data_IF_410366229480
#
_entry.id   IF_410366229480
#
_cell.length_a   1.000
_cell.length_b   1.000
_cell.length_c   1.000
_cell.angle_alpha   90.00
_cell.angle_beta   90.00
_cell.angle_gamma   90.00
#
_symmetry.space_group_name_H-M   'P 1'
#
loop_
_entity.id
_entity.type
_entity.pdbx_description
1 polymer ?
#
# COMPACT_ATOMS: atom_id res chain seq x y z
N UNK A 1 34.37 -11.32 -6.77
CA UNK A 1 34.08 -10.15 -5.33
C UNK A 1 34.49 -9.52 -4.62
N UNK A 2 34.38 -8.16 -5.13
CA UNK A 2 35.68 -7.02 -4.33
C UNK A 2 35.54 -6.98 -2.49
N UNK A 3 36.50 -7.34 -1.98
CA UNK A 3 36.91 -7.21 -0.70
C UNK A 3 36.05 -6.40 0.06
N UNK A 4 35.76 -4.91 -0.33
CA UNK A 4 34.69 -4.26 0.16
C UNK A 4 33.49 -5.29 0.37
N UNK A 5 32.76 -5.77 -0.67
CA UNK A 5 31.35 -6.39 -0.88
C UNK A 5 31.61 -7.34 0.78
N UNK A 6 32.14 -8.12 0.58
CA UNK A 6 32.88 -9.28 1.66
C UNK A 6 32.38 -8.76 3.05
N UNK A 7 33.02 -7.38 3.62
CA UNK A 7 33.25 -7.12 4.54
C UNK A 7 31.74 -6.19 4.70
N UNK A 8 31.05 -5.99 4.09
CA UNK A 8 29.73 -5.24 3.98
C UNK A 8 28.80 -6.70 3.95
N UNK A 9 28.87 -7.33 3.28
CA UNK A 9 27.79 -8.40 3.40
C UNK A 9 28.26 -9.31 4.70
N UNK A 10 28.95 -9.10 5.53
CA UNK A 10 29.56 -9.90 7.15
C UNK A 10 28.52 -9.19 7.79
N UNK A 11 28.33 -8.03 7.73
CA UNK A 11 27.57 -7.38 8.78
C UNK A 11 25.92 -7.46 8.70
N UNK A 12 25.33 -8.21 6.95
CA UNK A 12 24.01 -8.32 6.87
C UNK A 12 23.28 -9.12 7.88
N UNK A 13 22.37 -8.89 8.58
CA UNK A 13 21.65 -9.79 9.59
C UNK A 13 22.16 -9.79 11.01
N UNK A 14 23.33 -8.85 11.60
CA UNK A 14 23.47 -8.47 12.96
C UNK A 14 23.01 -7.53 13.00
N UNK A 15 23.14 -7.79 14.35
CA UNK A 15 23.20 -6.50 15.74
C UNK A 15 23.80 -5.47 15.47
N UNK A 16 23.49 -4.22 15.13
CA UNK A 16 24.37 -2.67 15.16
C UNK A 16 24.70 -2.87 17.00
N UNK A 17 25.61 -2.49 17.20
CA UNK A 17 25.75 -2.16 18.69
C UNK A 17 26.44 -0.75 18.77
N UNK A 18 27.18 -0.01 18.12
CA UNK A 18 27.45 1.27 17.95
C UNK A 18 28.14 1.70 16.43
N UNK A 19 28.36 2.86 16.66
CA UNK A 19 29.14 3.80 16.06
C UNK A 19 29.97 4.96 16.20
N UNK A 20 31.37 4.66 15.93
CA UNK A 20 32.11 5.45 16.74
C UNK A 20 32.67 6.46 15.43
N UNK A 21 33.42 7.63 15.88
CA UNK A 21 33.96 8.49 14.97
C UNK A 21 35.25 9.28 15.46
N UNK A 22 36.04 9.53 14.78
CA UNK A 22 37.32 10.42 15.09
C UNK A 22 36.95 11.75 14.85
N UNK A 23 35.71 11.69 13.87
CA UNK A 23 35.76 13.58 13.91
C UNK A 23 36.13 13.94 12.92
N UNK A 24 36.95 13.09 12.12
CA UNK A 24 37.80 13.75 10.77
C UNK A 24 37.92 12.73 9.74
N UNK A 25 38.36 11.50 9.68
CA UNK A 25 38.33 10.73 8.60
C UNK A 25 38.18 9.64 9.06
N UNK A 26 37.83 9.32 9.82
CA UNK A 26 37.54 7.24 10.17
C UNK A 26 36.16 7.07 11.22
N UNK A 27 35.06 6.59 10.46
CA UNK A 27 33.78 5.89 11.17
C UNK A 27 34.58 4.43 11.37
N UNK A 28 34.10 3.80 12.70
CA UNK A 28 34.14 2.78 13.10
C UNK A 28 32.68 2.17 13.91
N UNK A 29 32.18 1.22 12.82
CA UNK A 29 30.75 0.51 13.31
C UNK A 29 31.27 -1.09 13.94
N UNK A 30 30.74 -0.68 14.63
CA UNK A 30 30.76 -2.53 16.01
C UNK A 30 29.44 -2.74 15.96
N UNK A 31 29.54 -4.12 15.77
CA UNK A 31 28.25 -5.03 15.61
C UNK A 31 28.67 -6.33 16.12
N UNK A 32 28.12 -7.41 16.23
CA UNK A 32 27.56 -8.50 17.28
C UNK A 32 26.95 -9.61 16.18
N UNK A 33 28.04 -10.37 15.65
CA UNK A 33 28.16 -11.63 14.87
C UNK A 33 28.13 -12.84 15.81
N UNK A 34 27.29 -13.88 16.06
CA UNK A 34 27.59 -15.27 16.62
C UNK A 34 27.99 -15.16 17.83
N UNK A 35 27.44 -14.05 18.41
CA UNK A 35 27.70 -13.73 20.14
C UNK A 35 29.38 -12.95 20.00
N UNK A 36 30.13 -13.02 19.17
CA UNK A 36 31.30 -11.99 18.82
C UNK A 36 31.17 -10.58 18.45
N UNK A 37 31.62 -9.57 19.38
CA UNK A 37 31.87 -8.29 18.31
C UNK A 37 33.00 -8.37 17.73
N UNK A 38 32.81 -7.88 16.59
CA UNK A 38 33.03 -7.57 15.54
C UNK A 38 33.23 -6.07 14.84
N UNK A 39 33.86 -5.29 14.31
CA UNK A 39 34.35 -3.91 13.89
C UNK A 39 34.93 -3.85 12.35
N UNK A 40 33.82 -2.81 11.85
CA UNK A 40 34.06 -2.10 10.46
C UNK A 40 35.06 -1.11 10.60
N UNK A 41 36.35 -0.61 10.04
CA UNK A 41 36.95 0.78 9.84
C UNK A 41 36.62 1.23 8.52
N UNK A 42 36.08 1.97 8.37
CA UNK A 42 35.98 3.11 7.44
C UNK A 42 36.73 4.24 7.25
N UNK A 43 37.53 4.33 6.53
CA UNK A 43 38.55 5.49 6.44
C UNK A 43 38.16 6.35 4.85
N UNK A 44 37.77 7.09 5.21
CA UNK A 44 37.79 8.58 4.56
C UNK A 44 39.03 8.95 3.85
N UNK A 45 39.38 8.63 2.76
CA UNK A 45 40.54 9.25 2.03
C UNK A 45 40.34 10.20 0.82
N UNK A 46 41.24 11.15 0.41
CA UNK A 46 41.10 11.98 -0.56
C UNK A 46 42.50 11.44 -1.44
N UNK A 47 42.19 11.30 -2.52
CA UNK A 47 43.34 11.01 -3.45
C UNK A 47 43.72 12.20 -4.47
N UNK A 48 44.37 13.08 -4.59
CA UNK A 48 44.56 13.98 -5.50
C UNK A 48 44.97 13.26 -7.05
N UNK A 49 44.60 13.64 -7.80
CA UNK A 49 44.99 13.46 -9.73
C UNK A 49 44.60 14.12 -10.41
N UNK A 50 45.31 14.75 -11.70
CA UNK A 50 45.33 15.47 -12.20
C UNK A 50 44.62 16.73 -12.28
N UNK A 51 44.21 17.31 -11.07
CA UNK A 51 43.56 18.66 -10.61
C UNK A 51 42.28 18.54 -10.15
N UNK A 52 41.61 16.88 -9.72
CA UNK A 52 40.72 16.90 -8.89
C UNK A 52 41.08 15.89 -7.80
N UNK A 53 40.25 15.89 -7.13
CA UNK A 53 40.09 15.33 -5.63
C UNK A 53 39.20 14.00 -5.55
N UNK A 54 39.50 13.60 -5.36
CA UNK A 54 38.70 11.93 -5.63
C UNK A 54 38.68 11.43 -3.72
N UNK A 55 37.47 11.37 -3.37
CA UNK A 55 37.36 10.97 -1.85
C UNK A 55 37.14 9.25 -2.04
N UNK A 56 37.89 8.24 -1.73
CA UNK A 56 37.55 6.93 -1.58
C UNK A 56 37.05 6.39 0.04
N UNK A 57 36.24 5.57 0.48
CA UNK A 57 36.05 5.01 1.36
C UNK A 57 36.71 3.47 1.73
N UNK A 58 37.85 3.55 2.23
CA UNK A 58 38.59 2.05 2.70
C UNK A 58 37.75 1.42 3.30
N UNK A 59 37.73 -0.42 2.87
CA UNK A 59 37.21 -0.49 4.57
C UNK A 59 38.12 -1.77 4.84
N UNK A 60 38.25 -1.58 6.28
CA UNK A 60 39.08 -2.79 6.70
C UNK A 60 38.64 -3.28 8.28
N UNK A 61 38.77 -4.22 8.32
CA UNK A 61 38.82 -4.65 9.79
C UNK A 61 39.51 -4.18 10.61
N UNK A 62 38.99 -3.72 11.91
CA UNK A 62 39.62 -2.77 12.99
C UNK A 62 38.84 -1.64 13.50
N UNK A 63 39.60 -0.81 14.53
CA UNK A 63 39.22 -0.04 15.22
C UNK A 63 39.71 1.29 14.81
N UNK A 64 39.20 2.35 15.48
CA UNK A 64 39.61 4.00 15.50
C UNK A 64 41.03 3.68 16.49
N UNK A 65 42.66 4.34 16.09
CA UNK A 65 43.30 4.78 17.07
C UNK A 65 43.48 5.78 17.61
N UNK A 66 43.14 5.63 18.50
CA UNK A 66 43.59 7.17 19.27
C UNK A 66 41.82 7.68 19.80
N UNK A 67 41.79 8.76 20.05
CA UNK A 67 40.49 9.31 20.26
C UNK A 67 39.42 8.91 19.50
N UNK A 68 38.24 8.32 20.11
CA UNK A 68 36.84 8.27 19.48
C UNK A 68 35.55 8.92 20.18
N UNK A 69 34.76 8.78 19.80
CA UNK A 69 33.79 9.17 20.29
C UNK A 69 32.08 8.76 19.75
N UNK A 70 31.05 8.21 20.50
CA UNK A 70 29.90 7.79 19.71
C UNK A 70 29.52 8.74 18.94
N UNK A 71 28.91 8.09 17.88
CA UNK A 71 27.97 9.75 16.56
C UNK A 71 26.76 9.55 17.23
N UNK A 72 26.52 11.02 17.62
CA UNK A 72 25.26 10.86 18.37
C UNK A 72 23.95 11.28 17.31
N UNK A 73 23.53 9.97 17.46
CA UNK A 73 22.57 9.21 16.58
C UNK A 73 21.63 8.25 17.82
N UNK A 74 20.18 8.69 17.45
CA UNK A 74 19.47 7.42 18.06
C UNK A 74 19.17 6.13 17.92
N UNK A 75 20.15 5.34 18.29
CA UNK A 75 20.29 4.30 17.75
C UNK A 75 20.13 2.77 19.04
N UNK A 76 19.57 3.12 20.12
CA UNK A 76 19.40 2.70 21.54
C UNK A 76 18.16 1.84 20.98
N UNK A 77 17.68 1.20 20.03
CA UNK A 77 16.41 0.62 19.43
C UNK A 77 16.46 -0.19 18.45
N UNK A 78 17.63 0.16 18.06
CA UNK A 78 18.16 -1.11 16.74
C UNK A 78 18.12 -2.62 17.09
N UNK A 79 17.73 -3.51 16.56
CA UNK A 79 18.09 -4.94 16.64
C UNK A 79 18.61 -4.90 15.55
N UNK A 80 18.13 -4.82 14.23
CA UNK A 80 19.24 -5.27 13.26
C UNK A 80 19.75 -4.68 11.66
N UNK A 81 20.71 -4.93 11.48
CA UNK A 81 21.18 -4.44 10.25
C UNK A 81 20.61 -5.40 8.92
N UNK A 82 19.65 -4.26 8.44
CA UNK A 82 19.01 -5.30 7.32
C UNK A 82 20.01 -5.35 5.70
N UNK A 83 20.17 -4.38 5.42
CA UNK A 83 21.39 -4.35 4.26
C UNK A 83 22.00 -2.92 4.76
N UNK A 84 23.39 -3.41 3.67
CA UNK A 84 24.88 -1.98 3.78
C UNK A 84 24.97 -2.36 2.65
N UNK A 85 25.47 -0.96 1.90
CA UNK A 85 25.82 -1.01 0.64
C UNK A 85 26.96 0.20 0.69
N UNK A 86 27.94 -0.44 -0.44
CA UNK A 86 28.83 1.13 -0.45
C UNK A 86 28.64 1.45 -2.02
N UNK A 87 27.57 2.40 -2.68
CA UNK A 87 27.61 3.42 -3.32
C UNK A 87 28.42 3.83 -3.72
N UNK A 88 28.70 3.50 -5.29
CA UNK A 88 29.99 4.87 -6.20
C UNK A 88 29.26 5.61 -6.86
N UNK A 89 28.80 6.97 -6.99
CA UNK A 89 28.21 7.62 -7.45
C UNK A 89 29.24 8.32 -8.44
N UNK A 90 28.96 8.32 -10.00
CA UNK A 90 30.53 8.92 -10.54
C UNK A 90 29.57 10.13 -11.33
N UNK A 91 28.89 11.16 -10.51
CA UNK A 91 28.60 12.62 -11.70
C UNK A 91 30.30 12.96 -12.31
N UNK A 92 29.45 13.72 -13.98
CA UNK A 92 30.36 14.22 -14.62
C UNK A 92 31.89 14.36 -14.11
N UNK A 93 32.39 14.63 -13.15
CA UNK A 93 34.00 15.25 -12.54
C UNK A 93 34.07 14.35 -11.13
N UNK A 94 33.35 14.01 -10.50
CA UNK A 94 33.33 14.04 -9.26
C UNK A 94 33.37 12.01 -8.75
N UNK A 95 34.32 11.44 -8.29
CA UNK A 95 33.75 10.36 -7.85
C UNK A 95 33.51 10.36 -6.65
N UNK A 96 32.41 9.85 -5.99
CA UNK A 96 31.25 9.97 -4.69
C UNK A 96 31.34 8.87 -4.43
N UNK A 97 31.93 8.38 -2.72
CA UNK A 97 31.21 7.29 -2.39
C UNK A 97 30.38 7.02 -0.99
N UNK A 98 29.33 6.68 -0.85
CA UNK A 98 28.44 7.11 0.31
C UNK A 98 28.14 5.35 0.95
N UNK A 99 27.84 5.21 1.86
CA UNK A 99 27.26 3.96 2.56
C UNK A 99 26.26 3.99 3.20
N UNK A 100 25.44 3.41 2.58
CA UNK A 100 23.71 3.63 2.66
C UNK A 100 23.57 2.26 3.86
N UNK A 101 23.19 2.16 4.86
CA UNK A 101 22.33 1.20 5.77
C UNK A 101 21.32 1.07 5.69
N UNK A 102 20.30 0.02 6.17
CA UNK A 102 19.06 -0.21 6.39
C UNK A 102 19.27 -0.76 7.67
N UNK A 103 18.41 -0.24 9.23
CA UNK A 103 18.31 -0.55 9.96
C UNK A 103 17.12 -0.93 10.57
N UNK A 104 16.67 -1.69 11.21
CA UNK A 104 15.52 -2.49 12.09
C UNK A 104 15.27 -2.13 13.71
N UNK A 105 14.43 -1.65 14.05
CA UNK A 105 14.14 -1.52 15.13
C UNK A 105 13.60 -2.28 15.90
N UNK A 106 13.25 -2.59 17.45
CA UNK A 106 12.71 -3.74 17.99
C UNK A 106 11.27 -3.37 17.60
N UNK A 107 11.17 -2.32 17.75
CA UNK A 107 9.31 -1.97 16.82
C UNK A 107 9.03 -2.77 15.41
N UNK A 108 9.95 -2.65 15.00
CA UNK A 108 9.93 -3.04 13.14
C UNK A 108 9.93 -1.59 12.14
N UNK A 109 10.52 -0.83 13.03
CA UNK A 109 10.62 0.77 12.10
C UNK A 109 11.64 0.89 11.29
N UNK A 110 11.99 0.75 10.13
CA UNK A 110 13.24 0.90 9.32
C UNK A 110 13.75 2.58 9.50
N UNK A 111 15.05 2.57 9.59
CA UNK A 111 15.87 3.74 9.60
C UNK A 111 16.91 3.53 8.61
N UNK A 112 17.32 4.65 7.90
CA UNK A 112 18.23 4.89 6.98
C UNK A 112 19.38 5.19 7.25
N UNK A 113 20.86 4.95 7.54
CA UNK A 113 21.81 5.34 8.10
C UNK A 113 22.63 5.53 6.74
N UNK A 114 22.86 6.77 6.16
CA UNK A 114 24.12 7.57 5.43
C UNK A 114 25.33 7.57 6.14
N UNK A 115 26.67 7.30 5.29
CA UNK A 115 27.75 7.99 5.37
C UNK A 115 28.53 8.50 4.14
N UNK A 116 28.24 9.69 4.28
CA UNK A 116 28.73 10.27 2.84
C UNK A 116 30.20 11.65 2.49
N UNK A 117 30.34 11.64 1.31
CA UNK A 117 31.59 12.87 1.69
C UNK A 117 30.86 13.92 2.02
N UNK A 118 31.76 14.73 2.80
CA UNK A 118 31.61 16.38 3.36
C UNK A 118 32.86 17.20 2.40
N UNK A 119 31.73 18.27 2.19
CA UNK A 119 32.74 18.92 0.77
C UNK A 119 32.48 20.27 1.33
N UNK A 120 33.32 20.85 2.46
CA UNK A 120 33.43 21.98 2.76
C UNK A 120 35.05 22.45 3.06
N UNK A 121 35.33 23.34 2.51
CA UNK A 121 36.47 24.15 2.38
C UNK A 121 37.39 24.40 3.49
N UNK A 122 36.18 24.47 5.03
CA UNK A 122 36.74 25.40 6.22
C UNK A 122 36.60 24.15 7.14
N UNK A 123 36.32 23.06 6.92
CA UNK A 123 35.99 21.37 7.64
C UNK A 123 37.00 20.77 7.81
N UNK A 124 37.96 20.33 8.52
CA UNK A 124 39.13 19.32 8.71
C UNK A 124 38.18 18.16 8.61
N UNK A 125 36.97 17.88 8.14
CA UNK A 125 35.91 16.71 8.41
C UNK A 125 36.10 16.12 7.14
N UNK A 126 36.03 14.52 6.59
CA UNK A 126 35.74 14.49 5.46
C UNK A 126 34.08 13.70 5.03
N UNK A 127 33.81 13.75 6.25
CA UNK A 127 32.59 12.73 5.71
C UNK A 127 31.28 13.34 7.34
N UNK A 128 29.87 13.40 6.21
CA UNK A 128 28.75 13.22 7.21
C UNK A 128 28.17 11.80 7.52
N UNK A 129 27.59 12.04 8.72
CA UNK A 129 26.73 10.92 9.36
C UNK A 129 25.33 11.24 9.70
N UNK A 130 24.67 10.60 8.35
CA UNK A 130 22.94 11.27 8.47
C UNK A 130 21.79 9.91 8.81
N UNK A 131 21.09 10.31 9.70
CA UNK A 131 19.99 9.75 9.60
C UNK A 131 18.56 9.95 9.34
N UNK A 132 17.42 9.52 8.84
CA UNK A 132 16.70 9.26 8.29
C UNK A 132 15.74 8.27 8.77
N UNK A 133 14.04 8.46 9.45
CA UNK A 133 12.99 7.36 8.90
C UNK A 133 12.80 7.26 7.56
N UNK A 134 13.02 5.42 6.99
CA UNK A 134 12.40 5.59 5.88
C UNK A 134 10.80 5.21 6.22
N UNK A 135 10.19 6.00 5.43
CA UNK A 135 8.74 6.32 5.63
C UNK A 135 8.65 5.56 4.02
N UNK A 136 7.93 4.40 4.67
CA UNK A 136 7.23 3.99 3.08
C UNK A 136 6.01 4.63 2.99
N UNK A 137 6.41 5.68 2.12
CA UNK A 137 4.78 6.11 1.13
C UNK A 137 3.95 5.16 1.00
N UNK A 138 3.05 4.52 1.31
CA UNK A 138 1.97 3.69 0.91
C UNK A 138 2.14 3.36 -0.52
N UNK A 139 2.54 2.73 -1.29
CA UNK A 139 2.55 2.61 -2.78
C UNK A 139 1.16 2.59 -2.93
N UNK A 140 0.57 3.27 -4.09
CA UNK A 140 -0.87 3.11 -4.03
C UNK A 140 -1.44 1.88 -3.70
N UNK A 141 -2.47 1.86 -2.52
CA UNK A 141 -3.01 0.83 -2.08
C UNK A 141 -4.25 0.44 -3.00
N UNK A 142 -4.22 -0.51 -3.47
CA UNK A 142 -4.99 -1.20 -4.17
C UNK A 142 -6.03 -1.07 -3.42
N UNK A 143 -7.86 0.01 -4.00
CA UNK A 143 -8.62 0.14 -3.17
C UNK A 143 -9.67 -1.10 -3.27
N UNK A 144 -9.32 -2.02 -4.46
CA UNK A 144 -10.34 -3.71 -4.37
C UNK A 144 -9.42 -4.19 -5.53
N UNK A 145 -9.67 -5.43 -5.39
CA UNK A 145 -8.91 -6.30 -6.20
C UNK A 145 -9.75 -6.62 -7.73
N UNK A 146 -9.28 -6.15 -8.67
CA UNK A 146 -9.49 -6.13 -9.44
C UNK A 146 -9.84 -7.58 -10.17
N UNK A 147 -9.47 -9.02 -9.98
CA UNK A 147 -9.65 -10.10 -9.89
C UNK A 147 -11.10 -10.79 -9.31
N UNK A 148 -11.49 -9.88 -8.10
CA UNK A 148 -12.40 -10.03 -7.32
C UNK A 148 -13.96 -9.68 -8.49
N UNK A 149 -13.21 -8.22 -9.02
CA UNK A 149 -14.55 -7.40 -9.52
C UNK A 149 -14.82 -8.08 -11.36
N UNK A 150 -13.59 -8.73 -11.70
CA UNK A 150 -14.07 -9.48 -13.08
C UNK A 150 -14.77 -10.42 -12.74
N UNK A 151 -14.44 -11.04 -11.59
CA UNK A 151 -15.01 -12.73 -11.46
C UNK A 151 -16.35 -12.75 -11.27
N UNK A 152 -17.12 -11.49 -10.14
CA UNK A 152 -18.54 -11.10 -9.97
C UNK A 152 -19.20 -10.45 -11.61
N UNK A 153 -18.20 -9.77 -11.92
CA UNK A 153 -19.21 -8.77 -13.10
C UNK A 153 -18.81 -10.04 -14.41
N UNK A 154 -18.42 -11.21 -14.74
CA UNK A 154 -18.75 -12.44 -15.45
C UNK A 154 -20.36 -12.74 -14.80
N UNK A 155 -20.38 -12.98 -13.57
CA UNK A 155 -21.38 -13.29 -13.32
C UNK A 155 -22.96 -12.96 -13.67
N UNK A 156 -22.72 -11.17 -13.22
CA UNK A 156 -23.74 -10.28 -13.80
C UNK A 156 -23.95 -10.27 -15.14
N UNK A 157 -22.92 -10.28 -15.68
CA UNK A 157 -23.00 -10.01 -17.39
C UNK A 157 -23.53 -11.11 -17.62
N UNK A 158 -23.28 -12.40 -17.40
CA UNK A 158 -24.51 -14.12 -17.68
C UNK A 158 -25.28 -14.05 -17.28
N UNK A 159 -25.69 -13.24 -16.08
CA UNK A 159 -26.98 -13.47 -15.58
C UNK A 159 -28.30 -12.79 -16.58
N UNK A 160 -27.72 -11.61 -16.55
CA UNK A 160 -28.07 -10.76 -17.91
C UNK A 160 -28.51 -10.21 -19.11
N UNK A 161 -27.65 -11.28 -19.84
CA UNK A 161 -27.25 -11.13 -20.99
C UNK A 161 -28.29 -11.04 -22.07
N UNK A 162 -29.42 -11.43 -21.70
CA UNK A 162 -30.68 -10.82 -22.56
C UNK A 162 -31.73 -10.05 -22.34
N UNK A 163 -31.45 -9.36 -20.97
CA UNK A 163 -32.12 -7.89 -20.20
C UNK A 163 -31.43 -7.08 -20.81
N UNK A 164 -32.40 -5.89 -20.84
CA UNK A 164 -32.42 -4.49 -21.19
C UNK A 164 -32.75 -3.57 -20.20
N UNK A 165 -32.23 -2.40 -19.94
CA UNK A 165 -33.04 -1.32 -19.29
C UNK A 165 -34.09 -0.42 -20.05
N UNK A 166 -35.08 0.27 -19.54
CA UNK A 166 -35.78 1.13 -19.84
C UNK A 166 -35.64 1.66 -21.07
N UNK A 167 -34.45 2.19 -21.29
CA UNK A 167 -33.86 2.73 -22.13
C UNK A 167 -33.15 2.09 -23.47
N UNK A 168 -33.25 1.06 -23.57
CA UNK A 168 -33.61 -0.59 -24.30
C UNK A 168 -32.08 -0.73 -24.95
N UNK A 169 -30.48 0.03 -23.44
CA UNK A 169 -29.54 0.00 -23.39
C UNK A 169 -29.11 -2.31 -22.75
N UNK A 170 -27.95 -2.71 -23.16
CA UNK A 170 -27.43 -3.70 -22.24
C UNK A 170 -27.94 -3.62 -20.79
N UNK A 171 -28.70 -4.25 -19.67
CA UNK A 171 -28.94 -4.19 -18.60
C UNK A 171 -27.40 -3.79 -17.56
N UNK A 172 -26.44 -4.61 -18.30
CA UNK A 172 -24.53 -4.83 -17.95
C UNK A 172 -24.91 -2.99 -17.82
N UNK A 173 -25.21 -1.97 -18.56
CA UNK A 173 -25.17 -0.70 -18.35
C UNK A 173 -25.34 0.02 -16.80
N UNK A 174 -26.67 -0.50 -16.16
CA UNK A 174 -27.45 -0.34 -15.48
C UNK A 174 -25.93 -0.70 -13.92
N UNK A 175 -26.00 -2.43 -13.84
CA UNK A 175 -25.25 -2.83 -13.18
C UNK A 175 -23.46 -1.89 -12.85
N UNK A 176 -23.01 -2.08 -14.17
CA UNK A 176 -21.61 -0.73 -14.09
C UNK A 176 -21.76 0.33 -13.70
N UNK A 177 -23.05 0.90 -13.96
CA UNK A 177 -23.22 2.30 -12.95
C UNK A 177 -23.47 2.32 -11.73
N UNK A 178 -24.04 1.18 -11.01
CA UNK A 178 -24.31 0.86 -9.78
C UNK A 178 -23.06 0.41 -9.25
N UNK A 179 -22.42 0.16 -10.12
CA UNK A 179 -20.79 -0.92 -9.16
C UNK A 179 -19.91 0.55 -9.18
N UNK A 180 -19.81 1.24 -10.37
CA UNK A 180 -18.87 2.60 -10.31
C UNK A 180 -19.35 3.16 -9.45
N UNK A 181 -20.95 4.12 -8.92
CA UNK A 181 -21.32 4.92 -7.54
C UNK A 181 -20.21 4.45 -6.31
N UNK A 182 -19.88 2.77 -6.00
CA UNK A 182 -19.92 2.53 -5.07
C UNK A 182 -18.10 2.25 -4.91
N UNK A 183 -17.23 2.34 -6.30
CA UNK A 183 -15.83 2.39 -6.26
C UNK A 183 -15.69 4.15 -6.45
N UNK A 184 -16.20 4.75 -6.67
CA UNK A 184 -16.40 5.96 -6.23
C UNK A 184 -16.71 6.93 -5.11
N UNK A 185 -16.96 5.93 -4.24
CA UNK A 185 -17.42 6.08 -2.70
C UNK A 185 -16.09 5.96 -1.81
N UNK A 186 -15.60 5.38 -2.07
CA UNK A 186 -14.63 4.05 -1.55
C UNK A 186 -13.21 4.85 -1.22
N UNK A 187 -12.77 6.24 -1.52
CA UNK A 187 -11.86 6.77 -1.00
C UNK A 187 -12.05 8.09 -0.18
N UNK A 188 -13.62 8.04 0.18
CA UNK A 188 -13.83 8.85 1.00
C UNK A 188 -14.75 8.10 2.38
N UNK A 189 -14.73 6.36 2.31
CA UNK A 189 -15.33 6.02 3.30
C UNK A 189 -14.27 5.47 4.26
N UNK A 190 -13.81 4.78 5.35
CA UNK A 190 -12.91 4.12 6.25
C UNK A 190 -13.31 2.77 5.70
N UNK A 191 -12.65 2.21 4.75
CA UNK A 191 -13.38 0.63 4.62
C UNK A 191 -12.37 0.08 4.02
N UNK A 192 -12.37 -1.21 4.58
CA UNK A 192 -10.82 -2.35 4.10
C UNK A 192 -10.67 -2.55 2.75
N UNK A 193 -9.97 -3.18 2.48
CA UNK A 193 -9.58 -3.25 0.85
C UNK A 193 -10.90 -5.04 0.73
N UNK A 194 -11.07 -5.61 1.42
CA UNK A 194 -11.81 -6.98 1.97
C UNK A 194 -13.81 -7.00 1.48
N UNK A 195 -13.43 -4.94 2.43
CA UNK A 195 -15.20 -4.78 2.38
C UNK A 195 -15.45 -3.93 1.25
N UNK A 196 -14.79 -3.26 0.84
CA UNK A 196 -14.35 -3.31 -0.26
C UNK A 196 -14.75 -3.79 -1.29
N UNK A 197 -14.42 -5.11 -1.48
CA UNK A 197 -14.71 -5.95 -2.45
C UNK A 197 -16.13 -6.76 -1.67
N UNK A 198 -16.51 -6.91 -0.99
CA UNK A 198 -17.51 -7.09 -0.54
C UNK A 198 -18.54 -6.18 -1.32
N UNK A 199 -18.90 -5.25 -1.18
CA UNK A 199 -19.93 -3.96 -1.42
C UNK A 199 -19.73 -3.95 -2.56
N UNK A 200 -18.30 -3.81 -3.53
CA UNK A 200 -18.63 -3.73 -5.21
C UNK A 200 -19.30 -5.47 -6.08
N UNK A 201 -18.95 -6.55 -5.18
CA UNK A 201 -19.66 -7.49 -5.59
C UNK A 201 -20.76 -7.64 -5.34
N UNK A 202 -21.65 -7.38 -4.33
CA UNK A 202 -22.65 -7.26 -4.03
C UNK A 202 -23.68 -6.07 -4.98
N UNK A 203 -22.80 -4.98 -5.11
CA UNK A 203 -23.29 -3.90 -6.62
C UNK A 203 -23.40 -4.86 -7.77
N UNK A 204 -22.41 -5.73 -7.88
CA UNK A 204 -22.41 -6.18 -9.47
C UNK A 204 -23.73 -7.34 -9.41
N UNK A 205 -23.99 -7.91 -8.21
CA UNK A 205 -25.09 -8.99 -8.45
C UNK A 205 -26.56 -8.32 -7.73
N UNK A 206 -26.50 -7.40 -7.37
CA UNK A 206 -28.11 -7.40 -6.17
C UNK A 206 -28.91 -7.63 -7.57
N UNK A 207 -29.23 -7.49 -8.10
CA UNK A 207 -30.55 -7.67 -8.82
C UNK A 207 -30.44 -8.91 -9.89
N UNK A 208 -29.73 -10.35 -9.73
CA UNK A 208 -28.86 -11.25 -10.07
C UNK A 208 -30.55 -11.70 -9.53
N UNK A 209 -30.57 -12.29 -8.45
CA UNK A 209 -31.76 -12.82 -8.04
C UNK A 209 -33.22 -12.43 -8.29
N UNK A 210 -33.12 -11.23 -8.10
CA UNK A 210 -34.45 -10.64 -8.49
C UNK A 210 -35.10 -10.53 -10.03
N UNK A 211 -34.47 -10.46 -10.68
CA UNK A 211 -34.51 -10.16 -12.31
C UNK A 211 -34.51 -11.83 -13.20
N UNK A 212 -33.68 -12.59 -12.46
CA UNK A 212 -33.02 -13.85 -13.26
C UNK A 212 -33.47 -14.88 -12.39
N UNK A 213 -33.07 -16.24 -13.42
CA UNK A 213 -32.86 -17.23 -12.76
C UNK A 213 -31.58 -17.91 -12.42
N UNK A 214 -30.72 -17.13 -12.68
CA UNK A 214 -29.23 -17.41 -12.31
C UNK A 214 -28.80 -18.02 -11.28
N UNK A 215 -28.08 -19.36 -11.16
CA UNK A 215 -28.17 -19.84 -9.81
C UNK A 215 -27.42 -19.12 -9.12
N UNK A 216 -27.12 -18.75 -8.03
CA UNK A 216 -26.01 -18.04 -7.00
C UNK A 216 -25.86 -19.47 -6.37
N UNK A 217 -24.39 -19.89 -6.29
CA UNK A 217 -24.39 -21.21 -5.73
C UNK A 217 -23.14 -20.20 -4.29
N UNK A 218 -23.53 -20.85 -2.66
CA UNK A 218 -23.18 -20.32 -1.51
C UNK A 218 -21.60 -20.87 -1.95
N UNK A 219 -21.16 -22.05 -2.40
CA UNK A 219 -20.09 -22.03 -2.38
C UNK A 219 -18.59 -21.18 -3.46
N UNK A 220 -19.40 -20.95 -3.80
CA UNK A 220 -18.64 -19.78 -4.83
C UNK A 220 -18.57 -18.22 -4.62
N UNK A 221 -19.72 -17.79 -3.90
CA UNK A 221 -19.19 -16.34 -3.35
C UNK A 221 -18.65 -15.92 -1.98
N UNK A 222 -18.66 -15.34 -1.61
CA UNK A 222 -18.37 -14.78 -0.15
C UNK A 222 -19.80 -14.57 1.02
N UNK A 223 -19.67 -15.26 1.97
CA UNK A 223 -21.05 -15.29 2.73
C UNK A 223 -21.61 -14.05 2.85
N UNK A 224 -20.60 -12.60 3.01
CA UNK A 224 -21.25 -11.25 3.47
C UNK A 224 -22.03 -10.85 1.96
N UNK A 225 -21.16 -11.45 0.88
CA UNK A 225 -21.83 -11.48 -0.54
C UNK A 225 -23.09 -11.88 -0.73
N UNK A 226 -23.38 -12.56 -0.52
CA UNK A 226 -24.31 -13.25 -0.75
C UNK A 226 -25.72 -13.02 0.15
N UNK A 227 -25.21 -13.02 1.73
CA UNK A 227 -26.69 -12.41 2.37
C UNK A 227 -26.67 -11.00 2.04
N UNK A 228 -25.30 -9.68 1.50
CA UNK A 228 -25.83 -8.86 1.02
C UNK A 228 -26.89 -8.86 -0.63
N UNK A 229 -26.45 -9.75 -1.49
CA UNK A 229 -27.33 -9.90 -2.46
C UNK A 229 -29.14 -9.96 -2.17
N UNK A 230 -29.17 -11.31 -0.87
CA UNK A 230 -29.66 -11.76 -0.60
C UNK A 230 -30.72 -10.48 -0.16
N UNK A 231 -29.98 -9.64 0.90
CA UNK A 231 -30.75 -8.50 1.71
C UNK A 231 -31.43 -6.96 0.37
N UNK A 232 -30.37 -7.09 -0.26
CA UNK A 232 -30.72 -6.43 -1.84
C UNK A 232 -32.56 -6.88 -2.85
N UNK A 233 -32.54 -7.86 -2.66
CA UNK A 233 -33.40 -8.62 -3.11
C UNK A 233 -35.09 -8.71 -2.72
N UNK A 234 -36.03 -8.45 -3.37
CA UNK A 234 -37.05 -8.36 -2.46
C UNK A 234 -37.64 -10.02 -2.76
N UNK A 235 -38.29 -9.98 -1.42
CA UNK A 235 -38.99 -11.15 -0.99
C UNK A 235 -40.29 -11.37 -2.31
N UNK A 236 -40.52 -12.00 -3.15
CA UNK A 236 -41.91 -12.06 -3.87
C UNK A 236 -43.16 -12.90 -3.30
N UNK A 237 -42.56 -13.74 -2.46
CA UNK A 237 -43.37 -14.47 -1.39
C UNK A 237 -44.65 -13.10 -0.48
N UNK A 238 -44.41 -11.91 -0.49
CA UNK A 238 -44.49 -10.96 0.22
C UNK A 238 -45.54 -10.22 -0.67
N UNK A 239 -46.84 -9.34 -0.04
CA UNK A 239 -47.51 -8.74 -0.08
C UNK A 239 -46.38 -7.40 -1.19
N UNK A 240 -46.70 -7.29 -1.82
CA UNK A 240 -46.07 -5.71 -2.93
C UNK A 240 -46.07 -4.89 -2.08
N UNK A 241 -47.02 -4.44 -0.95
CA UNK A 241 -46.64 -3.25 -0.29
C UNK A 241 -45.24 -3.30 0.98
N UNK A 242 -45.17 -4.79 1.22
CA UNK A 242 -44.06 -4.69 1.96
C UNK A 242 -43.49 -5.46 2.10
N UNK A 243 -42.69 -5.56 0.62
CA UNK A 243 -41.26 -6.21 -0.18
C UNK A 243 -40.56 -5.07 0.23
N UNK A 244 -40.89 -4.06 0.00
CA UNK A 244 -39.76 -2.78 0.12
C UNK A 244 -38.99 -2.46 1.65
N UNK A 245 -40.10 -2.70 2.34
CA UNK A 245 -39.80 -2.52 3.72
C UNK A 245 -38.94 -3.60 4.40
N UNK A 246 -38.98 -4.90 3.75
CA UNK A 246 -39.19 -5.97 4.23
C UNK A 246 -37.10 -5.91 3.72
N UNK A 247 -37.23 -5.96 2.47
CA UNK A 247 -35.78 -5.43 2.12
C UNK A 247 -34.76 -4.52 3.20
N UNK A 248 -35.39 -3.35 2.99
CA UNK A 248 -34.48 -2.50 3.75
C UNK A 248 -34.38 -3.18 5.44
N UNK A 249 -35.17 -3.45 6.06
CA UNK A 249 -34.91 -3.92 7.21
C UNK A 249 -34.18 -5.56 7.22
N UNK A 250 -33.98 -6.00 6.34
CA UNK A 250 -32.84 -7.16 6.15
C UNK A 250 -31.48 -6.68 6.08
N UNK A 251 -31.59 -5.34 5.01
CA UNK A 251 -30.09 -4.17 4.96
C UNK A 251 -29.95 -3.57 5.96
N UNK A 252 -30.36 -3.50 7.00
CA UNK A 252 -30.43 -2.48 7.81
C UNK A 252 -29.74 -3.51 8.88
N UNK A 253 -29.20 -4.88 9.01
CA UNK A 253 -29.10 -5.30 10.04
C UNK A 253 -27.58 -5.76 9.32
N UNK A 254 -27.29 -5.60 8.14
CA UNK A 254 -25.79 -5.69 7.21
C UNK A 254 -24.76 -4.64 7.45
N UNK A 255 -23.69 -4.70 7.58
CA UNK A 255 -22.51 -3.37 8.04
C UNK A 255 -23.17 -2.07 6.43
N UNK A 256 -22.58 -1.11 7.14
CA UNK A 256 -22.61 -0.07 6.00
C UNK A 256 -22.28 -0.11 4.60
N UNK A 257 -21.06 -1.05 4.31
CA UNK A 257 -20.83 -0.87 3.32
C UNK A 257 -21.38 -1.56 1.96
N UNK A 258 -22.25 -2.62 2.88
CA UNK A 258 -23.77 -3.01 2.00
C UNK A 258 -24.68 -2.33 1.49
N UNK A 259 -24.92 -2.01 3.07
CA UNK A 259 -26.34 -0.82 3.12
C UNK A 259 -26.09 0.38 1.70
N UNK A 260 -24.86 1.01 1.72
CA UNK A 260 -24.49 2.00 0.50
C UNK A 260 -24.99 1.17 -0.96
N UNK A 261 -24.77 0.28 -0.92
CA UNK A 261 -25.48 -0.29 -2.37
C UNK A 261 -26.75 -0.03 -2.21
N UNK A 262 -27.62 -0.01 -1.89
CA UNK A 262 -29.17 0.42 -1.94
C UNK A 262 -29.52 2.17 -2.48
N UNK A 263 -28.01 2.78 -1.72
CA UNK A 263 -27.93 3.91 -2.34
C UNK A 263 -27.58 4.34 -3.50
N UNK A 264 -26.28 3.30 -4.06
CA UNK A 264 -25.54 3.88 -5.07
C UNK A 264 -27.01 3.15 -6.27
N UNK A 265 -27.60 2.31 -6.17
CA UNK A 265 -28.71 1.71 -6.97
C UNK A 265 -29.80 2.80 -7.02
N UNK A 266 -30.24 3.87 -6.28
CA UNK A 266 -31.34 4.64 -6.33
C UNK A 266 -30.58 5.66 -7.01
N UNK A 267 -29.04 6.18 -6.49
CA UNK A 267 -28.53 7.29 -7.15
C UNK A 267 -28.41 6.69 -8.58
N UNK A 268 -28.10 5.45 -9.04
CA UNK A 268 -28.49 5.48 -10.91
C UNK A 268 -29.95 5.18 -11.36
N UNK A 269 -30.96 5.24 -10.61
CA UNK A 269 -32.58 4.91 -10.96
C UNK A 269 -33.19 6.05 -11.13
N UNK A 270 -32.17 7.27 -9.99
CA UNK A 270 -32.75 8.73 -10.26
C UNK A 270 -32.45 9.65 -11.36
N UNK A 271 -31.66 8.74 -12.19
CA UNK A 271 -31.21 9.31 -13.34
C UNK A 271 -32.34 10.07 -14.46
N UNK A 272 -32.08 10.28 -15.39
CA UNK A 272 -33.17 10.48 -16.62
C UNK A 272 -34.32 9.22 -16.37
N UNK A 273 -35.22 9.74 -16.66
CA UNK A 273 -36.44 8.76 -15.64
C UNK A 273 -36.85 8.53 -17.37
N UNK A 274 -37.37 6.44 -17.60
CA UNK A 274 -37.84 6.54 -19.03
C UNK A 274 -38.88 7.45 -19.93
N UNK A 275 -38.45 7.72 -20.89
CA UNK A 275 -39.38 8.33 -21.78
C UNK A 275 -41.68 8.27 -21.43
N UNK A 276 -41.52 6.85 -21.52
CA UNK A 276 -42.89 6.37 -21.55
C UNK A 276 -43.32 6.30 -20.09
N UNK A 277 -42.78 6.97 -18.94
CA UNK A 277 -43.61 7.38 -17.49
C UNK A 277 -43.84 8.89 -17.52
N UNK A 278 -45.48 8.54 -17.29
CA UNK A 278 -46.27 9.84 -16.84
C UNK A 278 -45.76 10.41 -15.71
N UNK A 279 -45.94 11.95 -15.48
CA UNK A 279 -45.60 12.64 -14.55
C UNK A 279 -45.86 12.12 -12.89
N UNK A 280 -47.03 11.32 -12.96
CA UNK A 280 -47.57 10.72 -12.20
C UNK A 280 -46.42 9.75 -11.17
N UNK A 281 -46.05 8.59 -12.29
CA UNK A 281 -45.27 7.62 -11.57
C UNK A 281 -43.44 8.23 -11.45
N UNK A 282 -43.58 9.67 -12.28
CA UNK A 282 -42.23 10.01 -11.95
C UNK A 282 -42.47 10.09 -10.59
N UNK A 283 -43.26 11.11 -10.29
CA UNK A 283 -43.45 12.10 -8.39
C UNK A 283 -43.75 10.84 -7.79
N UNK A 284 -44.28 9.67 -8.05
CA UNK A 284 -44.35 8.44 -6.84
C UNK A 284 -42.84 7.59 -7.32
N UNK A 285 -42.08 7.71 -8.10
CA UNK A 285 -41.06 6.81 -7.90
C UNK A 285 -39.77 8.07 -6.82
N UNK A 286 -40.19 8.92 -6.97
CA UNK A 286 -39.15 9.80 -6.41
C UNK A 286 -39.52 9.97 -4.66
N UNK A 287 -40.63 9.67 -4.59
CA UNK A 287 -41.01 9.86 -2.90
C UNK A 287 -40.88 8.51 -2.45
N UNK A 288 -41.09 7.36 -3.50
CA UNK A 288 -40.34 5.76 -2.64
C UNK A 288 -38.81 6.07 -1.99
#
# INVERSE_FOLDING_TARGET
>A
MNQNCKLLDNMKNTKLLNIYEDGCTKVEIEYEKEGYIETLLIHARVVASMGHYHQKFELSKGKIKGDKKPVSLELWDIESIKSIQLLRLTPAYDELHKIEMVLESKNGNLLKLTIERFDDDEEEKYYTISQSTLIFEPICQELFSVESYKKHLVIALKAHSDQKTPHGLPYSFHIISVATEIINALPTENISNEEANIAIACALLHDVLEDTTYPLLDEELHPMVLAGVQALTKDTTLPKEEQISDSIERLQKLPRYIQMVKLADRITNLGIPPSQWSKEKMKQYQAE
#
